data_IF_897694913765
#
_entry.id   IF_897694913765
#
_cell.length_a   1.000
_cell.length_b   1.000
_cell.length_c   1.000
_cell.angle_alpha   90.00
_cell.angle_beta   90.00
_cell.angle_gamma   90.00
#
_symmetry.space_group_name_H-M   'P 1'
#
loop_
_entity.id
_entity.type
_entity.pdbx_description
1 polymer ?
#
# COMPACT_ATOMS: atom_id res chain seq x y z
N UNK A 1 -17.43 1.19 66.00
CA UNK A 1 -16.78 0.40 67.35
C UNK A 1 -16.78 -1.24 66.80
N UNK A 2 -15.82 -1.98 66.84
CA UNK A 2 -15.56 -3.53 66.49
C UNK A 2 -16.84 -3.85 65.79
N UNK A 3 -16.10 -4.66 64.50
CA UNK A 3 -15.96 -6.34 64.87
C UNK A 3 -16.53 -7.38 64.86
N UNK A 4 -17.61 -8.31 64.18
CA UNK A 4 -17.13 -9.41 64.04
C UNK A 4 -17.18 -10.32 62.84
N UNK A 5 -16.20 -11.14 62.10
CA UNK A 5 -16.26 -11.89 60.66
C UNK A 5 -17.00 -13.15 61.09
N UNK A 6 -17.36 -13.24 60.39
CA UNK A 6 -17.04 -14.57 59.56
C UNK A 6 -18.40 -15.18 58.38
N UNK A 7 -17.39 -15.65 57.32
CA UNK A 7 -17.13 -17.22 56.62
C UNK A 7 -18.20 -16.67 55.38
N UNK A 8 -17.33 -16.93 54.29
CA UNK A 8 -17.83 -17.01 52.56
C UNK A 8 -17.65 -18.82 52.48
N UNK A 9 -18.46 -19.40 52.38
CA UNK A 9 -18.48 -21.07 51.91
C UNK A 9 -17.54 -20.30 50.25
N UNK A 10 -16.71 -21.51 50.63
CA UNK A 10 -16.10 -22.32 49.45
C UNK A 10 -17.14 -23.18 48.55
N UNK A 11 -17.49 -23.37 47.28
CA UNK A 11 -18.45 -24.79 46.86
C UNK A 11 -16.93 -25.27 46.14
N UNK A 12 -16.59 -26.60 46.66
CA UNK A 12 -16.18 -27.23 46.02
C UNK A 12 -16.59 -28.41 45.25
N UNK A 13 -17.14 -28.42 43.93
CA UNK A 13 -17.62 -29.26 43.59
C UNK A 13 -16.30 -30.64 42.80
N UNK A 14 -16.27 -31.60 43.48
CA UNK A 14 -15.74 -32.58 43.10
C UNK A 14 -16.09 -33.44 42.46
N UNK A 15 -16.25 -33.65 41.22
CA UNK A 15 -16.34 -35.36 40.62
C UNK A 15 -15.80 -36.02 40.05
N UNK A 16 -15.33 -36.66 40.74
CA UNK A 16 -14.16 -38.00 40.41
C UNK A 16 -15.22 -39.08 39.54
N UNK A 17 -13.82 -38.94 38.54
CA UNK A 17 -14.48 -40.44 37.46
C UNK A 17 -13.11 -40.94 36.96
N UNK A 18 -13.04 -42.18 37.44
CA UNK A 18 -12.76 -43.28 37.20
C UNK A 18 -11.29 -43.80 36.43
N UNK A 19 -10.24 -44.26 37.42
CA UNK A 19 -9.08 -44.82 36.99
C UNK A 19 -8.82 -45.62 35.58
N UNK A 20 -7.59 -45.13 34.53
CA UNK A 20 -6.87 -46.33 34.28
C UNK A 20 -5.75 -45.64 34.56
N UNK A 21 -4.86 -46.63 34.81
CA UNK A 21 -3.50 -46.71 34.84
C UNK A 21 -2.43 -47.11 33.10
N UNK A 22 -2.28 -46.60 32.90
CA UNK A 22 -1.15 -46.20 31.77
C UNK A 22 -0.30 -45.43 32.37
N UNK A 23 1.22 -46.04 32.48
CA UNK A 23 2.49 -44.98 33.05
C UNK A 23 2.56 -44.25 31.65
N UNK A 24 2.49 -43.64 30.75
CA UNK A 24 3.00 -42.09 30.46
C UNK A 24 4.18 -42.21 30.60
N UNK A 25 5.54 -42.21 29.66
CA UNK A 25 6.63 -42.25 30.28
C UNK A 25 6.62 -40.58 30.21
N UNK A 26 7.76 -40.36 31.06
CA UNK A 26 7.78 -39.04 31.86
C UNK A 26 8.39 -38.71 31.10
N UNK A 27 7.86 -36.90 30.39
CA UNK A 27 8.74 -36.43 29.55
C UNK A 27 10.05 -35.65 30.19
N UNK A 28 11.10 -36.29 29.40
CA UNK A 28 12.28 -35.41 30.07
C UNK A 28 12.64 -34.12 30.24
N UNK A 29 13.09 -34.23 31.46
CA UNK A 29 13.46 -32.73 32.44
C UNK A 29 14.35 -31.85 31.22
N UNK A 30 14.78 -32.59 30.36
CA UNK A 30 15.90 -31.66 29.80
C UNK A 30 15.24 -31.33 27.98
N UNK A 31 14.07 -31.83 27.58
CA UNK A 31 13.72 -31.74 26.28
C UNK A 31 13.71 -30.12 25.90
N UNK A 32 13.96 -29.20 26.71
CA UNK A 32 13.48 -27.67 26.04
C UNK A 32 15.08 -26.83 25.39
N UNK A 33 15.68 -27.35 24.40
CA UNK A 33 16.33 -26.37 23.92
C UNK A 33 15.44 -25.11 23.27
N UNK A 34 15.90 -23.78 23.42
CA UNK A 34 15.31 -22.62 22.79
C UNK A 34 15.75 -23.00 21.33
N UNK A 35 14.33 -23.13 20.88
CA UNK A 35 14.49 -23.03 19.33
C UNK A 35 15.24 -21.93 19.09
N UNK A 36 16.27 -22.38 18.30
CA UNK A 36 16.94 -21.36 17.69
C UNK A 36 16.61 -20.83 16.23
N UNK A 37 15.97 -19.58 16.00
CA UNK A 37 15.48 -19.16 14.54
C UNK A 37 16.76 -19.08 13.63
N UNK A 38 16.74 -20.06 13.04
CA UNK A 38 17.77 -20.27 11.87
C UNK A 38 17.96 -19.00 10.68
N UNK A 39 16.97 -17.96 11.49
CA UNK A 39 17.33 -16.79 10.46
C UNK A 39 17.78 -15.43 11.29
N UNK A 40 18.04 -16.18 12.64
CA UNK A 40 18.60 -14.49 13.46
C UNK A 40 20.20 -14.77 13.26
N UNK A 41 20.76 -14.00 12.15
CA UNK A 41 22.14 -14.09 11.47
C UNK A 41 23.09 -13.19 12.55
N UNK A 42 22.30 -11.36 13.10
CA UNK A 42 23.27 -11.25 13.91
C UNK A 42 23.51 -9.79 12.78
N UNK A 43 23.48 -10.28 11.77
CA UNK A 43 23.41 -9.01 10.27
C UNK A 43 22.35 -8.70 10.29
N UNK A 44 22.28 -6.87 10.51
CA UNK A 44 21.28 -6.36 10.36
C UNK A 44 21.51 -5.59 8.93
N UNK A 45 19.87 -5.94 8.32
CA UNK A 45 20.11 -5.36 6.78
C UNK A 45 19.27 -4.19 6.92
N UNK A 46 18.90 -3.69 8.06
CA UNK A 46 17.78 -2.25 8.00
C UNK A 46 18.55 -1.42 6.99
N UNK A 47 17.59 -0.58 6.96
CA UNK A 47 18.13 0.64 5.64
C UNK A 47 17.15 1.81 5.95
N UNK A 48 17.65 3.17 5.30
CA UNK A 48 16.54 4.25 5.67
C UNK A 48 17.12 5.09 3.82
N UNK A 49 16.60 5.41 3.34
CA UNK A 49 16.71 6.12 1.84
C UNK A 49 15.36 7.37 1.79
N UNK A 50 16.00 8.52 0.76
CA UNK A 50 14.94 8.99 -0.04
C UNK A 50 14.59 8.40 -0.97
N UNK A 51 13.51 7.87 -1.39
CA UNK A 51 13.21 7.77 -2.67
C UNK A 51 12.19 9.08 -3.13
N UNK A 52 12.81 9.31 -4.34
CA UNK A 52 12.21 10.45 -5.25
C UNK A 52 11.11 10.42 -5.92
N UNK A 53 10.44 11.20 -6.13
CA UNK A 53 9.82 11.22 -7.14
C UNK A 53 9.22 12.64 -7.50
N UNK A 54 8.96 12.63 -8.87
CA UNK A 54 8.47 14.22 -9.02
C UNK A 54 7.23 14.73 -9.16
N UNK A 55 6.33 15.05 -8.21
CA UNK A 55 5.34 15.47 -8.11
C UNK A 55 4.20 16.15 -8.81
N UNK A 56 4.36 15.54 -9.86
CA UNK A 56 3.89 16.24 -11.55
C UNK A 56 2.48 16.87 -10.77
N UNK A 57 2.43 17.78 -11.78
CA UNK A 57 0.85 18.34 -11.59
C UNK A 57 1.04 18.84 -10.31
N UNK A 58 1.54 19.01 -9.23
CA UNK A 58 1.23 19.89 -7.86
C UNK A 58 1.23 21.60 -8.73
N UNK A 59 1.50 21.82 -9.29
CA UNK A 59 1.21 23.13 -9.72
C UNK A 59 0.20 23.50 -10.70
N UNK A 60 -0.25 22.65 -10.74
CA UNK A 60 -1.88 22.43 -11.70
C UNK A 60 -3.22 22.48 -10.67
N UNK A 61 -4.12 23.24 -11.63
CA UNK A 61 -5.09 23.89 -10.63
C UNK A 61 -5.97 22.99 -10.21
N UNK A 62 -5.77 21.36 -10.60
CA UNK A 62 -6.62 19.99 -10.45
C UNK A 62 -5.55 19.01 -9.53
N UNK A 63 -3.75 19.59 -9.05
CA UNK A 63 -3.26 18.59 -9.12
C UNK A 63 -3.42 17.57 -10.22
N UNK A 64 -2.78 16.12 -9.70
CA UNK A 64 -2.47 15.42 -10.63
C UNK A 64 -4.14 14.27 -11.53
N UNK A 65 -5.45 15.15 -10.94
CA UNK A 65 -6.45 14.71 -12.09
C UNK A 65 -6.52 14.73 -13.62
N UNK A 66 -6.63 14.08 -14.31
CA UNK A 66 -6.22 13.91 -15.95
C UNK A 66 -4.51 13.45 -16.31
N UNK A 67 -3.51 13.54 -15.53
CA UNK A 67 -2.47 12.96 -15.63
C UNK A 67 -2.49 11.40 -15.84
N UNK A 68 -1.83 10.82 -16.76
CA UNK A 68 -1.33 9.01 -16.82
C UNK A 68 -0.56 9.22 -15.77
N UNK A 69 -0.75 7.35 -15.48
CA UNK A 69 -0.36 6.91 -14.29
C UNK A 69 -0.29 5.44 -15.25
N UNK A 70 0.95 4.91 -14.30
CA UNK A 70 1.61 3.16 -14.62
C UNK A 70 1.23 2.43 -13.89
N UNK A 71 0.06 1.70 -13.80
CA UNK A 71 -0.39 0.57 -12.92
C UNK A 71 0.54 -0.49 -12.12
N UNK A 72 1.83 -0.52 -12.93
CA UNK A 72 2.81 -1.48 -12.66
C UNK A 72 3.90 -1.01 -11.48
N UNK A 73 3.65 0.64 -11.61
CA UNK A 73 4.00 1.14 -10.04
C UNK A 73 3.38 1.15 -9.25
N UNK A 74 3.94 1.92 -7.81
CA UNK A 74 3.13 1.55 -6.72
C UNK A 74 1.71 1.68 -6.50
N UNK A 75 0.65 1.26 -5.90
CA UNK A 75 -0.79 1.60 -5.22
C UNK A 75 -0.83 3.51 -5.18
N UNK A 76 -1.85 3.86 -6.07
CA UNK A 76 -2.08 5.08 -5.34
C UNK A 76 -0.70 5.94 -5.31
N UNK A 77 0.38 6.11 -6.08
CA UNK A 77 1.89 6.49 -5.72
C UNK A 77 2.50 7.44 -6.03
N UNK A 78 2.51 8.90 -6.44
CA UNK A 78 3.02 10.05 -6.86
C UNK A 78 4.17 9.60 -8.08
N UNK A 79 5.00 8.71 -7.67
CA UNK A 79 6.03 8.01 -8.59
C UNK A 79 5.27 6.80 -9.99
N UNK A 80 4.50 7.00 -9.24
CA UNK A 80 3.55 6.06 -10.86
C UNK A 80 2.88 7.08 -11.45
N UNK A 81 2.92 8.58 -11.11
CA UNK A 81 2.08 9.76 -12.21
C UNK A 81 3.23 10.04 -13.22
N UNK A 82 2.32 9.96 -14.69
CA UNK A 82 3.11 10.45 -15.91
C UNK A 82 2.67 11.63 -16.49
N UNK A 83 2.47 11.78 -17.80
CA UNK A 83 2.51 13.30 -18.17
C UNK A 83 1.00 13.21 -18.23
N UNK A 84 0.69 14.72 -18.53
CA UNK A 84 -1.17 15.17 -18.61
C UNK A 84 -1.24 14.51 -19.88
N UNK A 85 -2.81 14.41 -19.35
CA UNK A 85 -3.35 13.59 -20.63
C UNK A 85 -4.59 14.33 -20.90
N UNK A 86 -5.33 15.08 -19.64
CA UNK A 86 -6.44 15.89 -19.99
C UNK A 86 -6.08 17.42 -19.90
N UNK A 87 -7.03 18.12 -20.93
CA UNK A 87 -7.15 19.42 -19.98
C UNK A 87 -8.00 19.84 -19.65
N UNK A 88 -8.19 19.73 -17.84
CA UNK A 88 -9.21 19.86 -17.20
C UNK A 88 -9.74 21.30 -16.91
N UNK A 89 -8.31 22.07 -17.39
CA UNK A 89 -9.41 23.56 -17.41
C UNK A 89 -10.10 24.09 -18.63
N UNK A 90 -10.05 23.39 -19.17
CA UNK A 90 -11.25 23.96 -20.66
C UNK A 90 -12.14 22.66 -20.05
N UNK A 91 -12.03 21.28 -20.50
CA UNK A 91 -13.14 20.44 -19.66
C UNK A 91 -14.30 21.44 -18.24
N UNK A 92 -13.54 22.06 -17.18
CA UNK A 92 -14.37 22.79 -16.36
C UNK A 92 -15.12 24.08 -16.95
N UNK A 93 -14.39 24.94 -17.84
CA UNK A 93 -14.67 25.88 -18.22
C UNK A 93 -16.26 25.75 -19.58
N UNK A 94 -16.66 24.41 -19.84
CA UNK A 94 -17.64 24.34 -20.02
C UNK A 94 -18.79 23.50 -19.26
N UNK A 95 -18.55 23.95 -18.63
CA UNK A 95 -20.16 23.64 -17.14
C UNK A 95 -20.39 22.23 -16.80
N UNK A 96 -19.65 21.34 -17.07
CA UNK A 96 -20.37 20.43 -16.17
C UNK A 96 -19.05 19.64 -14.85
N UNK A 97 -18.49 20.26 -15.52
CA UNK A 97 -17.53 20.87 -14.05
C UNK A 97 -16.55 20.24 -13.21
N UNK A 98 -14.94 20.01 -13.22
CA UNK A 98 -14.09 19.37 -12.21
C UNK A 98 -15.32 19.70 -10.73
N UNK A 99 -15.33 18.53 -10.00
CA UNK A 99 -15.36 18.23 -8.62
C UNK A 99 -14.28 18.73 -7.67
N UNK A 100 -13.91 19.66 -7.00
CA UNK A 100 -13.17 19.67 -6.28
C UNK A 100 -13.68 20.26 -4.89
N UNK A 101 -13.28 19.42 -3.71
CA UNK A 101 -13.68 19.81 -2.07
C UNK A 101 -12.97 19.32 -1.04
N UNK A 102 -12.85 20.07 0.17
CA UNK A 102 -11.93 19.52 1.24
C UNK A 102 -12.40 18.49 1.84
N UNK A 103 -11.44 17.95 2.46
CA UNK A 103 -11.51 16.33 3.17
C UNK A 103 -12.29 16.35 4.96
N UNK A 104 -13.72 16.46 5.02
CA UNK A 104 -13.86 16.41 6.34
C UNK A 104 -13.22 15.21 7.58
N UNK A 105 -12.75 14.28 6.79
CA UNK A 105 -12.03 12.68 7.61
C UNK A 105 -11.04 12.54 6.97
N UNK A 106 -10.04 11.62 7.91
CA UNK A 106 -8.98 10.98 7.73
C UNK A 106 -9.01 9.96 8.53
N UNK A 107 -8.16 8.67 7.83
CA UNK A 107 -7.63 7.39 8.25
C UNK A 107 -7.16 6.58 7.52
N UNK A 108 -7.31 5.29 7.79
CA UNK A 108 -6.71 4.25 6.96
C UNK A 108 -7.35 3.93 5.87
N UNK A 109 -6.38 3.95 4.54
CA UNK A 109 -7.45 4.06 3.23
C UNK A 109 -7.65 2.27 2.59
N UNK A 110 -6.28 1.50 2.64
CA UNK A 110 -6.29 0.46 2.49
C UNK A 110 -5.55 -0.76 3.35
N UNK A 111 -6.26 -1.77 3.57
CA UNK A 111 -5.74 -3.02 4.23
C UNK A 111 -5.12 -4.34 3.38
N UNK A 112 -3.94 -4.65 3.49
CA UNK A 112 -3.54 -5.68 2.83
C UNK A 112 -3.40 -7.09 3.36
N UNK A 113 -3.92 -8.64 3.16
CA UNK A 113 -3.05 -9.35 3.87
C UNK A 113 -2.82 -10.73 3.22
N UNK A 114 -1.91 -11.49 3.76
CA UNK A 114 -1.68 -12.81 3.11
C UNK A 114 -0.66 -13.04 1.74
N UNK A 115 -1.16 -14.02 0.79
CA UNK A 115 0.46 -13.59 -0.22
C UNK A 115 0.20 -12.61 -1.31
N UNK A 116 1.56 -12.76 -1.54
CA UNK A 116 1.81 -11.17 -3.04
C UNK A 116 0.64 -11.19 -3.65
N UNK A 117 -0.21 -12.38 -3.85
CA UNK A 117 -0.82 -12.22 -5.33
C UNK A 117 -2.51 -11.70 -4.07
N UNK A 118 -2.87 -12.22 -3.58
CA UNK A 118 -4.01 -11.91 -2.79
C UNK A 118 -3.28 -10.25 -2.35
N UNK A 119 -2.63 -9.82 -1.89
CA UNK A 119 -2.73 -8.34 -1.52
C UNK A 119 -2.59 -7.65 -3.03
N UNK A 120 -2.09 -8.09 -3.84
CA UNK A 120 -2.20 -7.44 -5.43
C UNK A 120 -3.67 -7.38 -5.64
N UNK A 121 -4.37 -8.66 -5.46
CA UNK A 121 -5.96 -8.68 -6.00
C UNK A 121 -6.95 -7.82 -5.01
N UNK A 122 -6.58 -7.41 -3.18
CA UNK A 122 -6.70 -6.63 -2.96
C UNK A 122 -6.96 -5.25 -3.60
N UNK A 123 -5.68 -4.66 -3.72
CA UNK A 123 -5.08 -3.38 -4.09
C UNK A 123 -6.40 -3.34 -5.52
N UNK A 124 -5.87 -4.72 -6.58
CA UNK A 124 -6.41 -4.52 -7.73
C UNK A 124 -8.30 -3.90 -7.70
N UNK A 125 -8.86 -5.09 -7.15
CA UNK A 125 -10.16 -4.28 -7.08
C UNK A 125 -10.80 -3.36 -6.32
N UNK A 126 -9.61 -2.75 -5.65
CA UNK A 126 -9.80 -1.13 -4.74
C UNK A 126 -9.55 -0.26 -5.70
N UNK A 127 -9.23 -0.06 -6.53
CA UNK A 127 -8.54 0.26 -8.20
C UNK A 127 -9.38 0.20 -9.04
N UNK A 128 -9.84 -0.62 -8.74
CA UNK A 128 -11.34 -1.10 -10.30
C UNK A 128 -10.94 -2.48 -10.99
N UNK A 129 -10.18 -3.00 -10.82
CA UNK A 129 -9.89 -3.90 -11.70
C UNK A 129 -10.79 -4.74 -11.34
N UNK A 130 -11.40 -5.59 -12.34
CA UNK A 130 -12.31 -6.73 -12.63
C UNK A 130 -11.10 -8.12 -12.33
N UNK A 131 -11.94 -9.03 -11.35
CA UNK A 131 -10.95 -10.37 -11.27
C UNK A 131 -10.70 -11.06 -12.51
N UNK A 132 -10.95 -10.98 -13.84
CA UNK A 132 -10.33 -11.33 -15.21
C UNK A 132 -8.96 -10.57 -15.27
N UNK A 133 -9.19 -9.21 -15.21
CA UNK A 133 -8.16 -8.27 -15.27
C UNK A 133 -6.94 -8.41 -14.38
N UNK A 134 -7.44 -8.36 -13.49
CA UNK A 134 -6.33 -9.23 -11.89
C UNK A 134 -5.76 -9.84 -12.59
N UNK A 135 -6.07 -11.63 -12.37
CA UNK A 135 -5.81 -12.54 -13.31
C UNK A 135 -5.00 -12.56 -14.51
N UNK A 136 -5.42 -11.71 -15.54
CA UNK A 136 -4.94 -11.62 -16.48
C UNK A 136 -3.64 -10.45 -16.62
N UNK A 137 -3.47 -9.67 -15.91
CA UNK A 137 -2.23 -8.57 -15.79
C UNK A 137 -1.78 -9.01 -14.38
N UNK A 138 -0.29 -9.32 -15.02
CA UNK A 138 0.58 -10.14 -13.68
C UNK A 138 1.35 -9.03 -13.08
N UNK A 139 1.48 -7.84 -13.60
CA UNK A 139 2.27 -6.98 -13.23
C UNK A 139 1.44 -5.81 -12.41
N UNK A 140 0.15 -5.78 -12.05
CA UNK A 140 -0.11 -4.88 -11.18
C UNK A 140 0.17 -4.74 -9.89
N UNK A 141 0.56 -3.43 -9.85
CA UNK A 141 1.11 -2.65 -8.17
C UNK A 141 2.46 -3.53 -8.07
N UNK A 142 3.08 -3.96 -8.79
CA UNK A 142 3.95 -4.56 -8.80
C UNK A 142 5.51 -3.53 -7.71
N UNK A 143 5.52 -2.54 -8.04
CA UNK A 143 6.54 -2.20 -7.26
C UNK A 143 6.18 -1.84 -6.04
N UNK A 144 5.18 -1.90 -5.58
CA UNK A 144 4.31 -1.80 -3.88
C UNK A 144 5.23 -3.04 -2.89
N UNK A 145 5.74 -4.33 -4.05
CA UNK A 145 6.70 -5.20 -3.32
C UNK A 145 8.08 -5.26 -3.52
N UNK A 146 8.43 -5.01 -4.34
CA UNK A 146 9.82 -5.01 -4.95
C UNK A 146 10.61 -4.51 -4.75
N UNK A 147 9.89 -2.96 -4.59
CA UNK A 147 11.07 -1.85 -4.16
C UNK A 147 11.06 -1.85 -2.32
N UNK A 148 10.18 -1.94 -1.60
CA UNK A 148 10.32 -2.15 0.06
C UNK A 148 11.55 -2.85 0.86
N UNK A 149 12.03 -3.81 -0.09
CA UNK A 149 12.66 -5.09 0.51
C UNK A 149 14.01 -5.50 -0.42
N UNK A 150 14.59 -4.82 -1.13
CA UNK A 150 15.61 -5.27 -2.57
C UNK A 150 16.82 -5.50 -1.96
N UNK A 151 17.14 -4.65 -0.47
CA UNK A 151 17.93 -4.92 0.36
C UNK A 151 18.23 -5.82 1.44
N UNK A 152 17.42 -6.74 1.28
CA UNK A 152 17.23 -8.09 1.98
C UNK A 152 17.15 -9.60 0.85
N UNK A 153 18.15 -9.56 0.28
CA UNK A 153 18.51 -10.57 -0.43
C UNK A 153 19.11 -12.09 0.10
N UNK A 154 19.00 -12.11 1.45
CA UNK A 154 19.42 -12.78 2.50
C UNK A 154 19.14 -14.49 2.28
N UNK A 155 17.64 -14.50 1.95
CA UNK A 155 16.63 -15.98 2.22
C UNK A 155 15.70 -16.19 0.84
N UNK A 156 16.26 -16.25 -0.38
CA UNK A 156 15.72 -15.82 -1.57
C UNK A 156 14.56 -17.02 -2.01
N UNK A 157 15.03 -17.99 -0.92
CA UNK A 157 13.89 -19.46 -1.33
C UNK A 157 12.38 -19.65 0.13
N UNK A 158 12.93 -18.85 1.07
CA UNK A 158 11.44 -18.42 2.07
C UNK A 158 10.62 -17.71 1.35
N UNK A 159 8.94 -18.50 1.51
CA UNK A 159 8.06 -18.51 1.33
C UNK A 159 7.71 -16.75 2.63
N UNK A 160 7.64 -16.09 1.93
CA UNK A 160 7.15 -14.82 2.41
C UNK A 160 5.62 -14.10 1.93
N UNK A 161 4.90 -14.02 3.00
CA UNK A 161 3.65 -12.95 2.80
C UNK A 161 3.51 -11.77 3.93
N UNK A 162 2.58 -11.18 3.44
CA UNK A 162 2.32 -9.44 3.75
C UNK A 162 1.39 -9.44 4.52
N UNK A 163 1.62 -8.30 5.31
CA UNK A 163 0.42 -7.53 6.01
C UNK A 163 0.28 -6.04 5.85
N UNK A 164 -0.13 -5.04 5.35
CA UNK A 164 -0.36 -3.97 5.42
C UNK A 164 -1.66 -3.15 5.37
N UNK A 165 -0.95 -1.47 6.28
CA UNK A 165 -1.99 -0.59 6.21
C UNK A 165 -1.58 0.91 5.83
N UNK A 166 -2.84 1.72 5.32
CA UNK A 166 -1.73 2.76 4.97
C UNK A 166 -3.27 3.66 5.90
N UNK A 167 -1.89 4.72 6.63
CA UNK A 167 -2.65 5.53 7.48
C UNK A 167 -2.85 7.22 6.50
N UNK A 168 -3.73 6.93 6.19
CA UNK A 168 -3.63 8.92 5.03
C UNK A 168 -4.33 9.94 6.13
N UNK A 169 -4.13 11.31 6.01
CA UNK A 169 -4.85 12.36 5.82
C UNK A 169 -4.55 13.15 4.79
N UNK A 170 -6.23 13.32 4.12
CA UNK A 170 -6.76 14.04 3.07
C UNK A 170 -6.91 14.93 3.33
N UNK A 171 -6.42 15.58 1.77
CA UNK A 171 -6.94 17.14 2.53
C UNK A 171 -7.65 17.77 1.35
N UNK A 172 -7.54 17.11 0.41
CA UNK A 172 -8.82 17.36 -0.67
C UNK A 172 -9.32 16.08 -1.85
N UNK A 173 -10.27 15.75 -1.96
CA UNK A 173 -10.94 14.96 -2.40
C UNK A 173 -11.22 15.62 -4.60
N UNK A 174 -10.71 15.12 -5.69
CA UNK A 174 -10.89 15.58 -6.73
C UNK A 174 -11.48 14.74 -7.87
N UNK A 175 -12.70 15.05 -8.73
CA UNK A 175 -12.86 13.90 -9.81
C UNK A 175 -13.42 14.85 -10.90
N UNK A 176 -13.22 14.16 -11.73
CA UNK A 176 -14.28 14.67 -12.94
C UNK A 176 -15.32 13.49 -13.78
N UNK A 177 -16.43 13.40 -14.33
CA UNK A 177 -17.46 12.36 -15.04
C UNK A 177 -17.06 11.93 -15.89
N UNK A 178 -16.08 10.71 -16.52
CA UNK A 178 -16.32 10.19 -17.41
C UNK A 178 -17.51 9.42 -17.44
N UNK A 179 -17.75 9.10 -18.99
CA UNK A 179 -19.28 8.83 -19.55
C UNK A 179 -19.27 7.84 -20.87
N UNK A 180 -19.93 6.92 -20.98
CA UNK A 180 -20.06 6.84 -22.07
C UNK A 180 -20.94 8.16 -23.74
N UNK A 181 -21.53 8.79 -22.48
CA UNK A 181 -21.90 9.62 -23.09
C UNK A 181 -21.08 10.75 -23.23
N UNK A 182 -20.17 10.73 -22.76
CA UNK A 182 -19.29 12.18 -23.12
C UNK A 182 -17.75 11.76 -23.72
N UNK A 183 -17.61 10.66 -23.69
CA UNK A 183 -16.54 9.87 -24.59
C UNK A 183 -15.92 10.85 -25.40
N UNK A 184 -17.42 11.05 -26.53
CA UNK A 184 -16.45 11.72 -27.99
C UNK A 184 -15.86 13.49 -27.31
N UNK A 185 -16.47 13.62 -26.30
CA UNK A 185 -16.08 15.02 -26.16
C UNK A 185 -14.49 14.78 -25.62
N UNK A 186 -14.17 14.19 -24.56
CA UNK A 186 -13.09 13.76 -24.04
C UNK A 186 -11.87 13.30 -25.22
N UNK A 187 -12.42 12.83 -26.30
CA UNK A 187 -11.69 12.05 -27.35
C UNK A 187 -11.41 13.38 -28.02
N UNK A 188 -11.65 14.98 -27.90
CA UNK A 188 -12.07 15.64 -29.17
C UNK A 188 -11.43 16.77 -28.64
N UNK A 189 -11.86 17.13 -27.56
CA UNK A 189 -11.76 18.80 -26.75
C UNK A 189 -11.00 19.00 -25.45
N UNK A 190 -10.97 17.46 -25.26
CA UNK A 190 -10.18 17.66 -23.61
C UNK A 190 -8.75 16.86 -23.70
N UNK A 191 -8.35 16.47 -24.91
CA UNK A 191 -7.28 16.09 -24.47
C UNK A 191 -5.82 17.08 -24.45
N UNK A 192 -5.44 17.25 -23.81
CA UNK A 192 -4.08 17.97 -23.66
C UNK A 192 -3.12 17.96 -25.43
N UNK A 193 -2.42 18.57 -25.38
CA UNK A 193 -1.98 19.27 -26.80
C UNK A 193 -0.76 18.33 -27.23
N UNK A 194 -0.39 17.84 -26.04
CA UNK A 194 1.15 16.62 -25.80
C UNK A 194 0.69 15.70 -26.38
N UNK A 195 -0.62 15.17 -25.36
CA UNK A 195 -1.06 14.24 -25.60
C UNK A 195 -1.17 13.54 -27.11
N UNK A 196 -1.94 14.53 -27.71
CA UNK A 196 -2.32 14.78 -29.21
C UNK A 196 -1.02 14.48 -30.30
N UNK A 197 -0.20 15.07 -30.25
CA UNK A 197 0.65 15.44 -30.49
C UNK A 197 1.50 14.10 -30.77
N UNK A 198 1.38 13.26 -29.54
CA UNK A 198 2.29 12.48 -29.53
C UNK A 198 1.39 10.65 -30.02
N UNK A 199 0.05 10.71 -29.73
CA UNK A 199 -0.77 10.42 -30.47
C UNK A 199 -0.40 9.67 -32.23
N UNK A 200 -0.30 10.99 -32.63
CA UNK A 200 0.64 11.26 -34.06
C UNK A 200 1.75 10.71 -34.58
N UNK A 201 2.87 10.83 -33.32
CA UNK A 201 3.80 11.04 -33.50
C UNK A 201 4.96 9.41 -33.18
N UNK A 202 3.79 9.19 -32.00
CA UNK A 202 4.87 7.89 -31.38
C UNK A 202 4.23 6.58 -31.49
N UNK A 203 4.99 5.86 -30.93
CA UNK A 203 4.53 4.22 -31.33
C UNK A 203 3.71 3.96 -30.04
N UNK A 204 2.66 2.94 -29.90
CA UNK A 204 1.98 2.72 -28.53
C UNK A 204 2.56 2.68 -27.36
N UNK A 205 3.87 1.89 -27.51
CA UNK A 205 4.63 1.47 -26.44
C UNK A 205 5.57 2.25 -25.86
N UNK A 206 5.80 3.44 -26.70
CA UNK A 206 6.25 5.24 -26.41
C UNK A 206 5.05 6.17 -25.64
N UNK A 207 3.60 5.49 -25.82
CA UNK A 207 3.06 6.47 -25.24
C UNK A 207 2.37 5.45 -24.04
N UNK A 208 2.63 4.92 -23.71
CA UNK A 208 2.57 3.81 -22.51
C UNK A 208 3.82 4.49 -21.52
N UNK A 209 5.38 4.31 -22.19
CA UNK A 209 5.70 4.79 -21.33
C UNK A 209 5.79 5.92 -21.45
N UNK A 210 5.57 6.81 -21.82
CA UNK A 210 5.29 8.53 -21.50
C UNK A 210 4.30 8.66 -20.73
N UNK A 211 2.88 8.09 -20.81
CA UNK A 211 1.33 8.38 -20.33
C UNK A 211 1.41 7.46 -18.90
N UNK A 212 2.02 6.39 -19.38
CA UNK A 212 1.28 4.79 -18.60
C UNK A 212 0.35 4.27 -18.96
N UNK A 213 -0.23 3.60 -18.40
CA UNK A 213 -1.82 2.70 -18.61
C UNK A 213 -2.97 3.31 -18.45
N UNK A 214 -3.44 4.16 -17.63
CA UNK A 214 -4.42 4.58 -17.38
C UNK A 214 -3.86 6.22 -16.52
N UNK A 215 -5.51 7.18 -16.53
CA UNK A 215 -5.52 8.28 -16.73
C UNK A 215 -6.20 8.10 -14.77
N UNK A 216 -5.79 9.24 -14.34
CA UNK A 216 -6.51 9.64 -12.79
C UNK A 216 -7.70 9.77 -13.19
N UNK A 217 -8.94 10.01 -12.72
CA UNK A 217 -10.04 10.51 -12.76
C UNK A 217 -10.70 10.66 -11.92
N UNK A 218 -10.17 10.22 -10.13
CA UNK A 218 -11.03 10.36 -8.78
C UNK A 218 -10.23 9.83 -8.10
N UNK A 219 -9.40 10.99 -7.54
CA UNK A 219 -8.37 11.32 -7.07
C UNK A 219 -8.51 11.78 -5.12
N UNK A 220 -7.62 11.58 -4.38
CA UNK A 220 -7.69 12.08 -2.90
C UNK A 220 -5.92 12.57 -3.13
N UNK A 221 -5.82 13.58 -2.49
CA UNK A 221 -4.39 14.40 -2.36
C UNK A 221 -3.95 15.02 -0.87
N UNK A 222 -3.01 14.58 -0.09
CA UNK A 222 -2.79 14.83 1.04
C UNK A 222 -1.35 14.34 1.55
N UNK A 223 -1.37 13.46 2.42
CA UNK A 223 -0.11 12.92 3.36
C UNK A 223 -0.31 11.19 3.50
N UNK A 224 0.71 10.29 3.29
CA UNK A 224 0.20 9.00 3.69
C UNK A 224 1.79 8.53 4.38
N UNK A 225 1.69 7.53 5.13
CA UNK A 225 2.11 7.02 6.11
C UNK A 225 1.63 5.07 5.43
N UNK A 226 2.62 4.55 4.91
CA UNK A 226 2.53 3.13 4.20
C UNK A 226 3.43 2.12 5.47
N UNK A 227 3.01 1.50 5.97
CA UNK A 227 3.55 0.17 6.78
C UNK A 227 3.00 -0.82 6.39
N UNK A 228 3.96 -1.24 5.42
CA UNK A 228 4.51 -2.80 4.91
C UNK A 228 5.03 -3.62 5.64
N UNK A 229 4.54 -5.11 6.42
CA UNK A 229 5.52 -6.16 6.94
C UNK A 229 5.54 -7.21 6.18
N UNK A 230 6.36 -7.86 6.03
CA UNK A 230 6.42 -8.59 5.22
C UNK A 230 7.22 -10.30 6.69
N UNK A 231 6.57 -11.42 6.37
CA UNK A 231 6.99 -12.00 7.10
C UNK A 231 6.85 -14.11 6.55
N UNK A 232 7.97 -14.78 7.12
CA UNK A 232 7.89 -15.74 6.89
C UNK A 232 7.43 -16.82 8.14
N UNK A 233 6.22 -17.64 7.85
CA UNK A 233 5.12 -18.32 8.97
C UNK A 233 5.95 -19.13 9.83
N UNK A 234 5.74 -19.11 11.16
CA UNK A 234 6.50 -19.97 12.05
C UNK A 234 4.74 -21.09 12.27
N UNK A 235 5.00 -22.06 12.30
CA UNK A 235 3.67 -22.95 13.48
C UNK A 235 2.77 -22.87 13.97
N UNK A 236 3.13 -21.72 15.03
CA UNK A 236 2.50 -21.28 16.33
C UNK A 236 1.91 -19.52 16.50
N UNK A 237 3.07 -18.72 15.02
CA UNK A 237 2.79 -17.56 14.94
C UNK A 237 1.38 -16.77 14.56
N UNK A 238 1.16 -15.66 15.52
CA UNK A 238 0.04 -14.92 15.06
C UNK A 238 0.60 -13.59 14.20
N UNK A 239 0.96 -13.82 13.06
CA UNK A 239 1.54 -12.53 12.47
C UNK A 239 0.66 -11.25 12.18
N UNK A 240 -0.64 -11.32 12.59
CA UNK A 240 -1.37 -9.97 12.56
C UNK A 240 -0.58 -9.16 14.29
N UNK A 241 -0.75 -9.84 15.23
CA UNK A 241 -0.40 -9.65 16.19
C UNK A 241 1.15 -8.84 16.59
N UNK A 242 1.77 -9.78 16.05
CA UNK A 242 3.22 -9.09 15.77
C UNK A 242 3.74 -7.82 14.86
N UNK A 243 2.40 -7.79 13.80
CA UNK A 243 2.64 -6.92 12.85
C UNK A 243 2.18 -5.41 13.52
N UNK A 244 1.45 -5.56 14.34
CA UNK A 244 0.61 -4.32 15.08
C UNK A 244 1.68 -4.33 16.47
N UNK A 245 2.19 -5.20 16.71
CA UNK A 245 3.41 -4.48 18.40
C UNK A 245 4.90 -4.08 16.98
N UNK A 246 4.95 -4.59 16.20
CA UNK A 246 6.48 -4.46 15.82
C UNK A 246 6.19 -2.99 15.14
N UNK A 247 5.51 -2.67 14.76
CA UNK A 247 5.02 -1.09 14.20
C UNK A 247 5.58 0.02 15.46
N UNK A 248 4.55 0.23 16.41
CA UNK A 248 5.21 0.85 17.42
C UNK A 248 6.34 0.36 17.67
N UNK A 249 6.85 -0.77 17.69
CA UNK A 249 8.37 -0.34 18.52
C UNK A 249 8.88 0.03 17.75
N UNK A 250 9.29 -0.16 16.35
CA UNK A 250 10.48 -0.29 15.33
C UNK A 250 10.42 1.49 14.93
N UNK A 251 8.70 1.52 14.66
CA UNK A 251 8.97 2.90 14.38
C UNK A 251 7.69 3.79 15.03
N UNK A 252 8.23 5.16 15.22
CA UNK A 252 7.20 6.05 15.71
C UNK A 252 7.10 7.29 15.47
N UNK A 253 5.92 8.26 15.13
CA UNK A 253 5.82 9.46 14.37
C UNK A 253 4.91 10.19 14.95
N UNK A 254 5.02 10.32 16.77
CA UNK A 254 4.82 11.19 17.64
C UNK A 254 4.71 10.01 19.14
N UNK A 255 3.78 10.37 20.08
CA UNK A 255 3.73 10.12 21.13
C UNK A 255 2.61 8.46 21.04
N UNK A 256 3.51 7.21 20.77
CA UNK A 256 2.63 6.32 20.99
C UNK A 256 3.50 5.36 22.05
N UNK A 257 2.49 4.61 22.87
CA UNK A 257 2.05 3.70 23.40
C UNK A 257 2.54 2.14 23.17
N UNK A 258 3.05 1.61 23.36
CA UNK A 258 3.27 -0.03 22.43
C UNK A 258 2.60 -1.04 24.04
N UNK A 259 1.81 -1.96 23.32
CA UNK A 259 1.30 -2.83 23.95
C UNK A 259 2.24 -3.77 24.53
N UNK A 260 2.31 -5.01 25.64
CA UNK A 260 2.71 -5.55 25.41
C UNK A 260 3.45 -6.86 24.18
N UNK A 261 4.68 -7.55 24.20
CA UNK A 261 4.39 -8.44 22.97
C UNK A 261 3.78 -9.69 23.10
N UNK A 262 3.49 -9.80 21.89
CA UNK A 262 2.42 -11.19 21.79
C UNK A 262 2.73 -12.47 22.78
N UNK A 263 2.09 -13.16 22.96
CA UNK A 263 2.43 -14.51 24.41
C UNK A 263 2.57 -15.69 22.94
N UNK A 264 2.20 -15.38 21.39
CA UNK A 264 2.62 -16.60 20.18
C UNK A 264 3.97 -16.65 19.72
N UNK A 265 4.27 -17.28 19.43
CA UNK A 265 5.70 -17.74 18.42
C UNK A 265 5.96 -16.48 17.93
N UNK A 266 6.97 -15.68 17.95
CA UNK A 266 7.44 -14.81 16.16
C UNK A 266 7.32 -15.44 15.01
N UNK A 267 7.18 -15.06 13.71
CA UNK A 267 7.15 -15.56 12.87
C UNK A 267 9.06 -15.93 12.70
N UNK A 268 9.32 -16.79 11.80
CA UNK A 268 10.61 -17.06 11.60
C UNK A 268 11.16 -15.88 10.94
N UNK A 269 11.03 -15.45 10.07
CA UNK A 269 11.82 -14.01 9.23
C UNK A 269 10.99 -12.82 9.19
N UNK A 270 11.50 -11.68 10.00
CA UNK A 270 10.82 -10.66 9.42
C UNK A 270 10.98 -9.33 9.02
N UNK A 271 10.18 -8.60 8.61
CA UNK A 271 11.09 -7.26 7.87
C UNK A 271 9.66 -6.28 8.13
N UNK A 272 9.98 -5.44 8.21
CA UNK A 272 8.92 -3.83 8.61
C UNK A 272 9.58 -2.87 7.49
N UNK A 273 8.57 -2.59 6.27
CA UNK A 273 9.16 -1.43 5.97
C UNK A 273 7.95 -0.17 6.18
N UNK A 274 8.33 1.04 6.09
CA UNK A 274 7.58 2.30 6.18
C UNK A 274 8.13 3.32 5.40
N UNK A 275 7.41 3.53 4.58
CA UNK A 275 6.88 4.87 3.59
C UNK A 275 6.22 6.04 3.71
N UNK A 276 6.70 7.07 4.28
CA UNK A 276 6.28 8.35 3.89
C UNK A 276 6.10 8.96 2.59
N UNK A 277 4.62 9.15 2.12
CA UNK A 277 4.43 9.84 0.86
C UNK A 277 3.83 11.48 1.12
N UNK A 278 4.40 12.12 0.65
CA UNK A 278 4.06 13.87 0.76
C UNK A 278 4.64 14.29 -0.54
N UNK A 279 4.44 15.64 -0.65
CA UNK A 279 5.18 16.82 -1.34
C UNK A 279 6.37 17.29 -0.62
N UNK A 280 6.81 17.27 0.70
CA UNK A 280 7.69 17.71 1.32
C UNK A 280 9.18 16.91 0.88
N UNK A 281 8.74 15.71 0.86
CA UNK A 281 9.77 14.59 0.34
C UNK A 281 11.23 14.51 1.48
N UNK A 282 10.77 14.45 3.07
CA UNK A 282 11.71 14.45 3.89
C UNK A 282 12.62 13.37 3.28
N UNK A 283 14.12 13.71 4.20
CA UNK A 283 14.49 12.76 4.13
C UNK A 283 15.98 12.56 5.08
N UNK A 284 15.29 10.99 5.53
CA UNK A 284 14.70 9.52 4.72
C UNK A 284 13.08 9.96 4.67
N UNK A 285 12.41 9.26 3.66
CA UNK A 285 11.37 9.31 3.58
C UNK A 285 10.72 7.61 3.56
N UNK A 286 11.81 6.51 3.73
CA UNK A 286 11.67 5.11 3.93
C UNK A 286 12.27 4.84 4.91
N UNK A 287 11.96 3.56 5.36
CA UNK A 287 12.70 2.83 6.34
C UNK A 287 12.52 1.26 5.70
N UNK A 288 13.51 0.32 5.93
CA UNK A 288 13.42 -0.83 5.76
C UNK A 288 13.77 -1.78 7.44
N UNK A 289 13.43 -1.80 8.39
CA UNK A 289 13.65 -2.35 9.80
C UNK A 289 13.79 -4.06 9.02
N UNK A 290 14.91 -4.89 9.34
CA UNK A 290 15.41 -6.56 9.43
C UNK A 290 14.68 -6.65 10.95
N UNK A 291 13.72 -6.61 11.03
CA UNK A 291 12.90 -6.73 12.47
C UNK A 291 13.79 -8.23 13.48
N UNK A 292 13.78 -9.51 12.86
CA UNK A 292 14.82 -10.53 13.37
C UNK A 292 15.98 -10.36 13.40
N UNK A 293 16.92 -9.40 12.89
CA UNK A 293 18.39 -9.12 13.48
C UNK A 293 18.59 -7.62 13.77
N UNK A 294 17.18 -6.98 13.42
CA UNK A 294 17.73 -5.51 14.35
C UNK A 294 18.05 -5.50 15.62
N UNK A 295 19.02 -4.72 16.10
CA UNK A 295 19.45 -4.20 17.43
C UNK A 295 19.47 -2.80 18.01
N UNK A 296 19.35 -2.12 16.91
CA UNK A 296 19.04 -0.42 16.80
C UNK A 296 17.88 0.20 17.91
N UNK A 297 17.98 1.12 18.15
CA UNK A 297 16.88 1.87 18.65
C UNK A 297 15.68 2.05 17.68
N UNK A 298 14.27 2.29 17.96
CA UNK A 298 12.88 2.60 17.72
C UNK A 298 13.29 3.75 16.77
N UNK A 299 13.11 3.82 15.57
CA UNK A 299 12.96 5.30 14.48
C UNK A 299 11.69 6.03 15.36
N UNK A 300 12.43 7.60 15.15
CA UNK A 300 11.42 7.99 15.14
C UNK A 300 11.22 9.51 14.23
N UNK A 301 10.43 9.98 13.56
CA UNK A 301 10.05 10.72 12.27
C UNK A 301 8.84 11.96 12.79
N UNK A 302 9.42 13.13 13.08
CA UNK A 302 8.55 14.12 13.16
C UNK A 302 7.61 15.12 12.27
N UNK A 303 7.97 14.50 10.98
CA UNK A 303 7.19 15.23 10.25
C UNK A 303 5.80 14.92 9.91
N UNK A 304 4.89 14.11 10.50
CA UNK A 304 3.53 13.78 9.79
C UNK A 304 2.90 15.12 10.13
N UNK A 305 1.42 15.08 9.48
CA UNK A 305 0.62 16.28 9.84
C UNK A 305 1.10 17.76 9.41
N UNK A 306 2.94 17.38 9.01
CA UNK A 306 3.60 19.21 8.44
C UNK A 306 3.16 19.51 7.16
N UNK A 307 2.10 19.23 6.09
CA UNK A 307 1.90 19.39 4.92
C UNK A 307 1.30 20.79 5.03
N UNK A 308 0.90 21.51 3.77
CA UNK A 308 0.13 22.40 3.21
C UNK A 308 -0.27 22.29 1.96
N UNK A 309 -1.13 23.22 1.45
CA UNK A 309 -1.97 23.31 0.03
C UNK A 309 -0.85 23.23 -0.60
N UNK A 310 0.56 23.74 -0.69
CA UNK A 310 1.95 23.89 -1.13
C UNK A 310 3.12 22.66 -1.42
N UNK A 311 2.84 21.61 -0.31
CA UNK A 311 2.91 20.29 -0.87
C UNK A 311 2.18 18.84 -0.62
N UNK A 312 1.04 19.58 -1.21
CA UNK A 312 -0.19 18.39 -1.61
C UNK A 312 0.45 17.33 -2.60
N UNK A 313 0.14 15.96 -2.57
CA UNK A 313 0.80 14.89 -3.27
C UNK A 313 -0.66 13.85 -3.41
N UNK A 314 -0.48 12.77 -4.87
CA UNK A 314 -1.27 11.74 -4.55
C UNK A 314 -1.50 10.64 -3.73
N UNK A 315 -2.33 10.45 -2.92
CA UNK A 315 -1.93 9.77 -1.17
C UNK A 315 -3.20 8.56 -1.90
N UNK A 316 -4.42 8.80 -2.44
CA UNK A 316 -5.36 7.38 -2.57
C UNK A 316 -6.06 7.78 -3.97
N UNK A 317 -6.54 6.53 -4.73
CA UNK A 317 -7.84 6.76 -5.42
C UNK A 317 -9.01 6.55 -4.73
N UNK A 318 -10.21 7.91 -5.30
CA UNK A 318 -11.14 8.08 -4.49
C UNK A 318 -12.06 7.15 -4.04
N UNK A 319 -12.10 6.11 -4.91
CA UNK A 319 -13.03 4.67 -4.86
C UNK A 319 -12.38 4.05 -6.33
N UNK A 320 -13.01 3.04 -6.51
CA UNK A 320 -12.94 2.33 -7.71
C UNK A 320 -13.10 2.55 -9.52
N UNK A 321 -13.23 3.46 -9.38
CA UNK A 321 -13.47 4.27 -10.56
C UNK A 321 -12.32 5.68 -10.75
N UNK A 322 -11.25 5.25 -9.75
CA UNK A 322 -9.70 6.33 -9.96
C UNK A 322 -8.94 6.22 -10.85
N UNK A 323 -9.07 5.22 -12.31
CA UNK A 323 -8.50 4.69 -13.02
C UNK A 323 -9.11 4.47 -14.56
N UNK A 324 -8.97 5.23 -15.64
CA UNK A 324 -9.58 4.85 -16.47
C UNK A 324 -8.84 4.49 -17.49
N UNK A 325 -8.46 3.68 -18.11
CA UNK A 325 -7.76 2.50 -19.12
C UNK A 325 -7.23 4.19 -20.08
N UNK A 326 -5.88 4.29 -20.69
CA UNK A 326 -5.66 5.22 -21.70
C UNK A 326 -5.97 5.07 -22.59
N UNK A 327 -6.60 3.89 -23.22
CA UNK A 327 -6.98 3.51 -24.62
C UNK A 327 -8.03 4.19 -24.80
N UNK A 328 -8.99 4.46 -23.96
CA UNK A 328 -10.41 5.03 -24.19
C UNK A 328 -10.85 6.79 -24.59
N UNK A 329 -9.31 7.04 -24.49
CA UNK A 329 -9.29 8.41 -24.73
C UNK A 329 -8.79 8.50 -26.31
N UNK A 330 -8.74 7.49 -27.17
CA UNK A 330 -7.92 7.43 -28.36
C UNK A 330 -9.28 7.79 -29.00
N UNK A 331 -9.46 8.51 -30.40
CA UNK A 331 -10.75 8.57 -31.24
C UNK A 331 -10.51 7.54 -32.65
N UNK A 332 -9.21 7.28 -32.93
CA UNK A 332 -9.23 6.80 -33.92
C UNK A 332 -9.06 5.28 -33.76
N UNK A 333 -9.54 4.22 -34.26
CA UNK A 333 -9.82 3.31 -33.97
C UNK A 333 -8.49 2.05 -34.28
N UNK A 334 -7.73 2.05 -34.96
CA UNK A 334 -6.60 1.58 -35.58
C UNK A 334 -5.78 2.12 -34.50
N UNK A 335 -5.00 3.22 -34.27
CA UNK A 335 -4.33 3.63 -33.24
C UNK A 335 -4.99 3.07 -31.83
N UNK A 336 -6.33 3.07 -31.72
CA UNK A 336 -6.67 2.38 -30.03
C UNK A 336 -6.56 0.99 -30.13
N UNK A 337 -6.78 0.50 -31.36
CA UNK A 337 -6.29 -1.26 -31.14
C UNK A 337 -5.02 -1.63 -31.19
N UNK A 338 -4.12 -0.96 -31.65
CA UNK A 338 -2.76 -0.92 -31.85
C UNK A 338 -2.08 -0.54 -30.00
N UNK A 339 -2.58 0.82 -29.39
CA UNK A 339 -2.36 0.67 -27.96
C UNK A 339 -3.38 -0.40 -27.26
N UNK A 340 -4.46 -1.02 -27.18
CA UNK A 340 -4.88 -1.91 -26.42
C UNK A 340 -3.83 -3.47 -26.70
N UNK A 341 -3.32 -3.49 -27.75
CA UNK A 341 -2.33 -4.87 -27.94
C UNK A 341 -1.64 -4.24 -26.96
N UNK A 342 -0.44 -3.46 -27.29
CA UNK A 342 0.50 -2.85 -26.08
C UNK A 342 0.32 -2.74 -24.96
N UNK A 343 -0.72 -2.30 -24.67
CA UNK A 343 -1.35 -2.03 -23.13
C UNK A 343 -1.38 -3.21 -22.36
N UNK A 344 -2.16 -3.88 -22.93
CA UNK A 344 -2.36 -5.64 -22.45
C UNK A 344 -0.93 -6.74 -22.46
N UNK A 345 -0.19 -6.09 -23.24
CA UNK A 345 1.33 -6.73 -23.50
C UNK A 345 1.86 -6.13 -21.94
N UNK A 346 2.21 -5.13 -22.03
CA UNK A 346 2.82 -4.30 -20.47
C UNK A 346 2.29 -4.93 -19.67
N UNK A 347 1.02 -5.19 -19.54
CA UNK A 347 0.52 -5.46 -17.98
C UNK A 347 0.66 -6.82 -17.59
N UNK A 348 0.67 -7.91 -18.84
CA UNK A 348 0.70 -9.18 -18.37
C UNK A 348 2.40 -9.99 -18.58
N UNK A 349 3.20 -9.28 -19.30
CA UNK A 349 4.34 -9.29 -19.23
C UNK A 349 5.52 -8.60 -18.79
#
# INVERSE_FOLDING_TARGET
MKNLLSILLIFVFACASCSDNDPDPDPDPNGGGEKQNPYKTGKDLSSSSLVKWNNKGMDDAYFMLGYGYDVTGKYAHPSAVRNKVLDLEAYNKDGDGVSFFKSTSSGPEWSIGGTRQECIETLGESAGFSSNEISKYKNLFKEKFDSPFKSDSSFPDLSYNYLGISQVHVVYHLYFFYSSYRKEQFQSRYLNDGFKADLETKSPEEIIKIYGTHILSSIKVGERMDYLYRYAEDKHSNSYSWFLYNIPRYFSHGPTIWGSAPTSDAPLKENLYVEVVDGTLPNPNTWMVDITNFQGERIIFDGWNTITDDNLTLVAFRNNNGLIPIYEFVKDPAKKEALVKAYEKYLSE
#
